data_IF_401598326155
#
_entry.id   IF_401598326155
#
_cell.length_a   1.000
_cell.length_b   1.000
_cell.length_c   1.000
_cell.angle_alpha   90.00
_cell.angle_beta   90.00
_cell.angle_gamma   90.00
#
_symmetry.space_group_name_H-M   'P 1'
#
loop_
_entity.id
_entity.type
_entity.pdbx_description
1 polymer ?
#
# COMPACT_ATOMS: atom_id res chain seq x y z
N UNK A 1 9.52 -14.33 10.50
CA UNK A 1 9.58 -13.57 11.14
C UNK A 1 7.97 -12.89 10.05
N UNK A 2 8.45 -12.68 9.07
CA UNK A 2 7.20 -11.93 7.76
C UNK A 2 6.08 -12.88 7.19
N UNK A 3 5.15 -12.56 7.07
CA UNK A 3 3.60 -13.11 6.54
C UNK A 3 4.23 -13.49 5.45
N UNK A 4 3.62 -15.02 4.08
CA UNK A 4 4.29 -15.11 3.25
C UNK A 4 3.37 -14.46 2.14
N UNK A 5 2.43 -13.68 2.03
CA UNK A 5 1.86 -13.31 1.10
C UNK A 5 2.56 -12.26 0.05
N UNK A 6 2.13 -11.96 -0.89
CA UNK A 6 2.99 -11.11 -2.11
C UNK A 6 2.62 -10.96 -3.39
N UNK A 7 2.58 -12.08 -3.55
CA UNK A 7 2.85 -12.71 -5.09
C UNK A 7 2.07 -13.18 -6.16
N UNK A 8 0.81 -13.48 -5.50
CA UNK A 8 -0.45 -13.96 -6.21
C UNK A 8 -1.38 -12.76 -6.36
N UNK A 9 -2.54 -12.97 -7.49
CA UNK A 9 -3.27 -11.22 -7.82
C UNK A 9 -4.01 -10.69 -6.67
N UNK A 10 -4.24 -11.25 -5.68
CA UNK A 10 -5.08 -10.98 -4.63
C UNK A 10 -3.61 -9.81 -4.26
N UNK A 11 -2.60 -9.93 -3.66
CA UNK A 11 -2.10 -9.45 -2.95
C UNK A 11 -0.65 -8.96 -3.43
N UNK A 12 -0.34 -8.91 -4.57
CA UNK A 12 0.75 -8.69 -5.31
C UNK A 12 1.07 -6.88 -4.96
N UNK A 13 -0.05 -6.28 -4.78
CA UNK A 13 -0.19 -4.50 -4.38
C UNK A 13 0.74 -4.62 -3.52
N UNK A 14 1.48 -5.80 -2.64
CA UNK A 14 2.31 -5.21 -1.38
C UNK A 14 3.67 -4.89 -2.06
N UNK A 15 4.12 -5.85 -2.76
CA UNK A 15 5.19 -5.49 -3.25
C UNK A 15 5.53 -4.42 -4.79
N UNK A 16 4.74 -4.45 -5.83
CA UNK A 16 4.60 -3.72 -7.09
C UNK A 16 4.06 -2.27 -6.87
N UNK A 17 3.22 -2.01 -5.86
CA UNK A 17 3.11 -0.53 -5.39
C UNK A 17 3.31 -0.40 -4.07
N UNK A 18 2.92 -0.86 -2.89
CA UNK A 18 3.06 0.16 -1.53
C UNK A 18 4.24 -0.07 -1.26
N UNK A 19 5.23 -1.05 -1.41
CA UNK A 19 6.47 -0.62 -1.26
C UNK A 19 7.58 -0.75 -2.27
N UNK A 20 7.40 -0.93 -3.18
CA UNK A 20 7.85 0.06 -4.84
C UNK A 20 7.48 1.88 -4.52
N UNK A 21 6.26 1.92 -3.89
CA UNK A 21 6.06 3.36 -3.59
C UNK A 21 7.53 4.36 -2.43
N UNK A 22 8.26 3.28 -1.62
CA UNK A 22 8.77 3.91 -0.86
C UNK A 22 10.62 4.12 -1.35
N UNK A 23 10.74 3.49 -2.52
CA UNK A 23 12.09 4.14 -3.12
C UNK A 23 11.67 5.51 -4.29
N UNK A 24 10.34 5.09 -4.57
CA UNK A 24 9.79 6.96 -5.42
C UNK A 24 9.61 7.60 -4.25
N UNK A 25 9.09 7.78 -3.46
CA UNK A 25 8.88 8.91 -2.04
C UNK A 25 10.30 9.45 -2.04
N UNK A 26 11.42 8.57 -1.47
CA UNK A 26 12.41 9.63 -1.31
C UNK A 26 13.36 9.92 -2.78
N UNK A 27 13.27 9.62 -3.43
CA UNK A 27 13.62 9.58 -4.97
C UNK A 27 12.97 11.37 -5.23
N UNK A 28 11.31 11.23 -4.97
CA UNK A 28 11.02 12.57 -5.22
C UNK A 28 11.05 13.52 -4.43
N UNK A 29 10.94 12.99 -3.10
CA UNK A 29 11.31 14.36 -1.61
C UNK A 29 12.59 14.54 -2.29
N UNK A 30 13.86 13.95 -2.48
CA UNK A 30 15.40 14.53 -2.79
C UNK A 30 15.26 15.54 -3.93
N UNK A 31 14.51 15.10 -5.42
CA UNK A 31 14.86 15.58 -6.26
C UNK A 31 13.84 17.10 -6.05
N UNK A 32 12.90 17.05 -5.19
CA UNK A 32 12.05 17.84 -5.41
C UNK A 32 10.45 17.86 -6.18
N UNK A 33 10.16 16.42 -6.94
CA UNK A 33 9.10 15.93 -8.04
C UNK A 33 8.08 16.11 -7.37
N UNK A 34 7.09 17.28 -7.51
CA UNK A 34 6.04 17.65 -6.98
C UNK A 34 4.48 17.09 -8.20
N UNK A 35 5.13 16.31 -9.32
CA UNK A 35 4.15 15.77 -10.64
C UNK A 35 4.77 14.60 -11.02
N UNK A 36 4.18 14.07 -11.93
CA UNK A 36 4.64 12.44 -12.52
C UNK A 36 5.91 12.93 -13.29
N UNK A 37 7.35 12.52 -13.31
CA UNK A 37 7.82 12.98 -13.99
C UNK A 37 7.95 11.33 -15.69
N UNK A 38 8.55 12.13 -16.33
CA UNK A 38 9.06 11.47 -17.95
C UNK A 38 9.67 10.16 -17.29
N UNK A 39 11.03 10.56 -16.47
CA UNK A 39 11.73 9.60 -15.88
C UNK A 39 12.13 8.95 -14.31
N UNK A 40 12.13 7.83 -14.20
CA UNK A 40 12.81 8.04 -12.47
C UNK A 40 14.25 7.21 -12.61
N UNK A 41 14.90 7.87 -11.71
CA UNK A 41 16.47 7.73 -11.26
C UNK A 41 16.96 6.08 -11.40
N UNK A 42 15.51 5.83 -10.23
CA UNK A 42 15.90 4.31 -9.49
C UNK A 42 17.33 4.62 -8.31
N UNK A 43 17.29 5.71 -7.64
CA UNK A 43 18.24 5.96 -6.82
C UNK A 43 18.08 5.18 -5.39
N UNK A 44 16.91 4.90 -5.07
CA UNK A 44 16.49 3.86 -3.77
C UNK A 44 16.63 2.71 -4.41
N UNK A 45 16.64 2.09 -5.49
CA UNK A 45 16.66 0.73 -5.69
C UNK A 45 17.63 -0.26 -4.66
N UNK A 46 18.78 0.59 -4.50
CA UNK A 46 19.68 -0.26 -3.57
C UNK A 46 19.01 -0.41 -2.20
N UNK A 47 18.34 0.12 -1.69
CA UNK A 47 17.49 -0.26 -0.38
C UNK A 47 16.07 -0.58 -0.22
N UNK A 48 15.39 -0.47 -1.30
CA UNK A 48 14.27 -1.41 -2.05
C UNK A 48 14.45 -3.28 -2.06
N UNK A 49 16.07 -2.95 -2.77
CA UNK A 49 16.20 -4.84 -2.62
C UNK A 49 16.62 -5.16 -1.38
N UNK A 50 17.45 -4.41 -0.31
CA UNK A 50 17.61 -4.83 0.66
C UNK A 50 16.34 -5.33 1.59
N UNK A 51 15.25 -3.69 1.67
CA UNK A 51 14.04 -4.71 2.49
C UNK A 51 13.11 -5.66 1.45
N UNK A 52 13.18 -6.14 0.69
CA UNK A 52 12.89 -6.70 -0.62
C UNK A 52 13.21 -8.28 -0.44
N UNK A 53 14.48 -8.48 0.16
CA UNK A 53 15.45 -9.57 0.24
C UNK A 53 14.98 -10.11 1.78
N UNK A 54 14.94 -8.91 2.68
CA UNK A 54 14.63 -9.35 3.92
C UNK A 54 13.18 -9.88 4.02
N UNK A 55 12.50 -9.38 2.95
CA UNK A 55 11.07 -10.00 3.09
C UNK A 55 11.36 -11.62 2.24
N UNK A 56 11.82 -11.64 1.66
CA UNK A 56 12.28 -13.40 1.20
C UNK A 56 12.98 -14.03 2.04
N UNK A 57 14.15 -13.49 2.48
CA UNK A 57 14.50 -14.76 3.73
C UNK A 57 14.37 -14.87 4.97
N UNK A 58 12.93 -14.00 5.29
CA UNK A 58 12.72 -14.00 6.73
C UNK A 58 11.07 -13.88 6.35
N UNK A 59 10.44 -14.48 5.67
CA UNK A 59 8.73 -14.79 5.30
C UNK A 59 8.47 -16.31 5.75
N UNK A 60 7.64 -16.69 5.99
CA UNK A 60 6.87 -18.24 6.83
C UNK A 60 6.86 -19.08 5.70
N UNK A 61 7.14 -19.02 4.54
CA UNK A 61 7.22 -19.80 3.13
C UNK A 61 8.98 -19.38 2.34
N UNK A 62 8.97 -20.09 1.88
CA UNK A 62 10.26 -20.41 0.94
C UNK A 62 9.79 -19.23 -0.43
N UNK A 63 10.98 -18.80 -0.57
CA UNK A 63 10.75 -17.67 -1.96
C UNK A 63 10.17 -18.28 -3.04
N UNK A 64 10.60 -19.56 -3.15
CA UNK A 64 10.05 -20.64 -4.27
C UNK A 64 8.56 -20.84 -4.57
N UNK A 65 7.89 -21.06 -3.63
CA UNK A 65 6.49 -20.89 -2.60
C UNK A 65 5.72 -20.14 -2.73
N UNK A 66 6.12 -18.28 -2.79
CA UNK A 66 5.15 -17.75 -2.05
C UNK A 66 4.25 -16.93 -2.90
N UNK A 67 4.46 -17.10 -4.55
CA UNK A 67 3.10 -16.91 -5.44
C UNK A 67 2.34 -18.37 -4.94
N UNK A 68 2.19 -19.40 -4.21
CA UNK A 68 1.04 -20.22 -4.03
C UNK A 68 0.35 -19.03 -2.86
N UNK A 69 0.83 -17.92 -2.30
CA UNK A 69 0.51 -17.80 -0.67
C UNK A 69 -0.47 -16.75 -1.08
N UNK A 70 -1.55 -16.78 -0.43
CA UNK A 70 -2.28 -15.37 -0.56
C UNK A 70 -2.76 -14.81 0.59
N UNK A 71 -3.27 -13.36 0.24
CA UNK A 71 -3.67 -12.36 1.45
C UNK A 71 -4.09 -12.95 2.56
N UNK A 72 -5.13 -14.25 2.25
CA UNK A 72 -5.66 -15.13 3.65
C UNK A 72 -4.60 -15.93 4.59
N UNK A 73 -4.06 -16.44 3.89
CA UNK A 73 -2.75 -17.64 4.01
C UNK A 73 -1.95 -16.67 5.36
N UNK A 74 -1.59 -15.18 4.72
CA UNK A 74 -0.93 -14.52 5.64
C UNK A 74 -1.79 -13.45 6.90
N UNK A 75 -2.96 -13.92 6.17
CA UNK A 75 -3.82 -13.06 8.07
C UNK A 75 -3.62 -14.33 8.88
N UNK A 76 -3.77 -15.43 8.45
CA UNK A 76 -3.58 -16.97 9.00
C UNK A 76 -2.87 -16.59 9.76
N UNK A 77 -1.66 -16.61 9.07
CA UNK A 77 -0.20 -16.90 9.57
C UNK A 77 0.39 -16.10 10.60
N UNK A 78 -0.23 -14.36 10.39
CA UNK A 78 -0.36 -13.74 11.69
C UNK A 78 -1.30 -13.92 12.63
N UNK A 79 -2.36 -14.07 12.61
CA UNK A 79 -3.18 -14.38 13.63
C UNK A 79 -2.92 -15.57 14.47
N UNK A 80 -2.20 -16.62 13.74
CA UNK A 80 -1.96 -18.07 14.48
C UNK A 80 -0.47 -17.97 15.55
N UNK A 81 -0.06 -16.16 15.26
CA UNK A 81 1.35 -16.10 15.46
C UNK A 81 2.56 -16.96 14.94
N UNK A 82 2.38 -17.25 13.61
CA UNK A 82 3.15 -18.01 13.06
C UNK A 82 4.31 -16.79 12.35
N UNK A 83 3.72 -15.80 12.19
CA UNK A 83 4.62 -14.67 11.77
C UNK A 83 4.39 -13.24 12.80
N UNK A 84 5.43 -12.33 13.14
CA UNK A 84 5.94 -11.57 13.39
C UNK A 84 5.28 -10.12 12.66
N UNK A 85 5.35 -9.90 11.58
CA UNK A 85 5.34 -8.81 11.03
C UNK A 85 4.29 -8.96 9.62
N UNK A 86 3.25 -8.64 9.49
CA UNK A 86 2.53 -8.31 8.39
C UNK A 86 1.98 -7.06 7.86
N UNK A 87 3.01 -6.93 6.37
CA UNK A 87 2.74 -5.76 5.03
C UNK A 87 0.69 -5.58 4.99
N UNK A 88 -0.02 -5.02 5.62
CA UNK A 88 -1.07 -4.44 5.36
C UNK A 88 -1.86 -3.25 5.89
N UNK A 89 -2.80 -2.99 5.85
CA UNK A 89 -3.14 -1.45 6.56
C UNK A 89 -4.61 -1.72 7.50
N UNK A 90 -5.08 -0.68 7.73
CA UNK A 90 -5.89 -0.75 9.06
C UNK A 90 -7.32 -1.42 8.70
N UNK A 91 -7.43 -2.16 7.59
CA UNK A 91 -8.42 -2.82 7.63
C UNK A 91 -8.53 -4.02 7.56
N UNK A 92 -7.07 -4.51 7.89
CA UNK A 92 -7.02 -5.80 8.14
C UNK A 92 -7.34 -6.00 9.36
N UNK A 93 -7.30 -5.53 10.52
CA UNK A 93 -8.42 -5.50 12.14
C UNK A 93 -9.55 -6.16 11.98
N UNK A 94 -10.62 -5.84 11.01
CA UNK A 94 -11.86 -6.77 10.99
C UNK A 94 -11.30 -8.64 10.68
N UNK A 95 -10.58 -9.01 10.04
CA UNK A 95 -10.55 -10.27 9.55
C UNK A 95 -9.10 -10.72 10.62
N UNK A 96 -8.32 -9.98 11.28
CA UNK A 96 -7.38 -10.30 12.43
C UNK A 96 -8.68 -10.82 13.99
N UNK A 97 -9.71 -9.35 14.20
CA UNK A 97 -10.16 -9.92 15.01
C UNK A 97 -11.39 -11.00 14.96
N UNK A 98 -11.68 -11.40 13.76
CA UNK A 98 -12.88 -12.41 13.62
C UNK A 98 -12.04 -13.65 14.07
N UNK A 99 -10.53 -14.43 13.27
CA UNK A 99 -9.30 -14.80 13.86
C UNK A 99 -9.44 -15.19 15.50
N UNK A 100 -9.91 -14.23 15.99
CA UNK A 100 -9.81 -14.28 17.74
C UNK A 100 -8.56 -13.32 17.90
N UNK A 101 -7.70 -12.55 17.44
CA UNK A 101 -6.55 -11.74 17.74
C UNK A 101 -7.39 -10.24 18.97
N UNK A 102 -7.03 -10.10 19.71
CA UNK A 102 -6.61 -8.99 20.87
C UNK A 102 -6.42 -7.70 20.54
N UNK A 103 -7.45 -6.15 20.40
CA UNK A 103 -6.55 -5.35 19.96
C UNK A 103 -4.87 -5.21 21.04
N UNK A 104 -4.98 -5.54 22.41
CA UNK A 104 -3.80 -5.35 22.67
C UNK A 104 -2.45 -6.04 22.52
N UNK A 105 -2.65 -6.83 21.52
CA UNK A 105 -1.53 -8.13 20.81
C UNK A 105 -1.51 -7.31 18.93
N UNK A 106 -1.75 -5.92 18.70
CA UNK A 106 -1.67 -5.50 17.74
C UNK A 106 -0.85 -4.37 17.42
N UNK A 107 -0.07 -3.81 16.82
CA UNK A 107 0.14 -1.91 16.62
C UNK A 107 0.62 -2.58 15.01
N UNK A 108 0.85 -0.57 14.85
CA UNK A 108 1.71 -0.19 13.73
C UNK A 108 3.00 -0.38 13.54
N UNK A 109 3.69 -0.29 12.69
CA UNK A 109 4.90 0.01 12.00
C UNK A 109 5.22 0.76 10.84
N UNK A 110 5.89 1.75 10.72
CA UNK A 110 6.71 2.27 9.10
C UNK A 110 7.14 1.10 8.71
N UNK A 111 7.60 1.17 7.69
CA UNK A 111 8.29 0.37 6.62
C UNK A 111 9.65 1.01 6.64
N UNK A 112 10.79 0.45 6.78
CA UNK A 112 11.55 0.93 6.89
C UNK A 112 12.77 0.14 6.04
N UNK A 113 13.13 1.24 4.62
CA UNK A 113 14.43 -0.04 3.96
C UNK A 113 15.72 0.40 3.86
N UNK A 114 16.34 1.50 4.95
CA UNK A 114 17.66 1.77 5.18
C UNK A 114 17.83 3.00 4.30
N UNK A 115 17.15 3.66 4.17
CA UNK A 115 17.21 5.27 3.43
C UNK A 115 17.72 6.29 4.14
N UNK A 116 18.69 7.12 3.72
CA UNK A 116 19.17 7.84 4.73
C UNK A 116 18.12 9.17 5.16
N UNK A 117 17.79 9.23 5.97
CA UNK A 117 16.87 10.40 6.73
C UNK A 117 15.27 9.27 7.19
N UNK A 118 15.41 8.46 7.42
CA UNK A 118 13.86 7.33 7.79
C UNK A 118 13.55 7.24 9.04
N UNK A 119 14.82 7.81 10.04
CA UNK A 119 14.49 8.17 11.20
C UNK A 119 13.47 8.71 11.84
N UNK A 120 13.00 9.74 11.30
CA UNK A 120 11.82 10.64 11.42
C UNK A 120 10.78 9.99 10.73
N UNK A 121 10.91 8.88 10.06
CA UNK A 121 9.99 8.75 8.86
C UNK A 121 8.32 8.25 9.86
N UNK A 122 6.99 8.62 9.53
CA UNK A 122 5.97 7.71 10.31
C UNK A 122 5.76 6.85 9.15
N UNK A 123 4.42 6.06 9.37
CA UNK A 123 3.49 5.74 8.64
C UNK A 123 3.46 5.87 7.07
N UNK A 124 3.13 5.06 6.55
CA UNK A 124 2.59 5.15 5.18
C UNK A 124 1.09 5.60 4.92
N UNK A 125 0.71 7.01 3.73
CA UNK A 125 -0.69 7.29 4.34
C UNK A 125 -1.04 8.23 3.02
N UNK A 126 -2.28 8.32 2.73
CA UNK A 126 -2.54 9.01 1.57
C UNK A 126 -3.79 8.33 0.58
N UNK A 127 -4.34 9.16 0.12
CA UNK A 127 -5.62 8.79 -0.63
C UNK A 127 -5.46 7.72 -2.00
N UNK A 128 -6.08 6.24 -1.53
CA UNK A 128 -5.48 5.46 -2.37
C UNK A 128 -7.13 5.14 -3.28
N UNK A 129 -7.73 5.07 -3.09
CA UNK A 129 -9.30 4.57 -3.62
C UNK A 129 -10.20 6.04 -3.39
N UNK A 130 -10.74 5.89 -4.81
CA UNK A 130 -11.81 7.74 -5.10
C UNK A 130 -13.03 7.06 -6.01
N UNK A 131 -13.88 7.30 -5.51
CA UNK A 131 -15.16 7.29 -5.89
C UNK A 131 -15.28 8.42 -7.90
N UNK A 132 -15.60 7.68 -8.62
CA UNK A 132 -15.49 8.15 -9.71
C UNK A 132 -17.57 8.10 -9.86
N UNK A 133 -18.11 9.11 -10.61
CA UNK A 133 -19.67 9.17 -11.18
C UNK A 133 -19.36 9.36 -13.04
N UNK A 134 -19.81 8.32 -13.38
CA UNK A 134 -19.70 7.99 -14.71
C UNK A 134 -20.34 9.28 -15.60
N UNK A 135 -19.85 9.97 -16.36
CA UNK A 135 -19.43 10.79 -16.84
C UNK A 135 -21.09 11.01 -17.96
N UNK A 136 -21.04 9.66 -18.46
CA UNK A 136 -22.42 9.34 -19.48
C UNK A 136 -23.55 9.01 -18.94
N UNK A 137 -23.70 8.56 -17.47
CA UNK A 137 -24.96 8.79 -16.75
C UNK A 137 -25.85 9.52 -16.84
N UNK A 138 -27.17 9.32 -17.23
CA UNK A 138 -28.42 10.42 -16.52
C UNK A 138 -28.17 11.10 -15.83
N UNK A 139 -28.61 12.77 -15.54
CA UNK A 139 -28.70 13.87 -14.69
C UNK A 139 -29.21 13.26 -13.81
N UNK A 140 -30.30 12.25 -13.47
CA UNK A 140 -30.84 12.07 -12.64
C UNK A 140 -30.09 11.30 -12.06
N UNK A 141 -29.39 9.86 -12.22
CA UNK A 141 -28.50 8.94 -11.57
C UNK A 141 -27.23 9.56 -11.45
N UNK A 142 -27.02 10.97 -12.14
CA UNK A 142 -25.42 11.56 -11.41
C UNK A 142 -26.12 12.25 -10.02
N UNK A 143 -27.16 12.71 -9.91
CA UNK A 143 -27.79 13.28 -8.89
C UNK A 143 -27.58 12.14 -7.77
N UNK A 144 -28.45 11.06 -8.16
CA UNK A 144 -28.83 10.27 -7.06
C UNK A 144 -27.33 9.98 -6.30
N UNK A 145 -26.40 9.63 -7.33
CA UNK A 145 -25.17 9.25 -7.12
C UNK A 145 -24.60 10.02 -5.81
N UNK A 146 -24.35 11.21 -6.23
CA UNK A 146 -23.80 12.46 -5.47
C UNK A 146 -24.68 12.68 -4.02
N UNK A 147 -26.24 12.43 -3.86
CA UNK A 147 -26.44 12.36 -2.89
C UNK A 147 -26.50 11.08 -1.61
N UNK A 148 -25.97 10.25 -2.69
CA UNK A 148 -25.76 8.80 -1.81
C UNK A 148 -24.29 9.00 -1.07
N UNK A 149 -23.05 9.47 -1.92
CA UNK A 149 -22.05 9.63 -1.63
C UNK A 149 -22.21 10.77 -0.46
N UNK A 150 -22.56 11.78 -0.35
CA UNK A 150 -22.85 12.79 0.39
C UNK A 150 -23.26 12.17 1.52
N UNK A 151 -24.80 11.33 1.66
CA UNK A 151 -25.57 10.86 2.74
C UNK A 151 -24.21 9.89 3.31
N UNK A 152 -23.06 8.84 2.38
CA UNK A 152 -22.70 8.17 3.32
C UNK A 152 -21.27 8.76 4.21
N UNK A 153 -21.05 10.08 3.26
CA UNK A 153 -19.81 10.50 4.38
C UNK A 153 -20.58 11.47 5.84
N UNK A 154 -21.86 12.06 5.29
CA UNK A 154 -22.09 12.73 6.41
C UNK A 154 -23.14 12.30 7.61
N UNK A 155 -23.72 11.14 7.17
CA UNK A 155 -24.83 10.46 7.97
C UNK A 155 -24.26 9.83 8.90
N UNK A 156 -24.99 9.50 10.38
CA UNK A 156 -24.31 8.90 11.50
C UNK A 156 -24.25 7.34 10.95
N UNK A 157 -24.97 6.98 9.86
CA UNK A 157 -25.23 5.58 9.96
C UNK A 157 -23.81 4.96 8.93
N UNK A 158 -23.74 6.28 7.42
CA UNK A 158 -22.78 5.77 6.80
C UNK A 158 -21.05 6.31 7.77
N UNK A 159 -21.04 7.40 8.65
CA UNK A 159 -20.10 7.22 8.93
C UNK A 159 -19.38 6.12 9.77
N UNK A 160 -20.23 5.66 10.68
CA UNK A 160 -20.16 4.38 11.64
C UNK A 160 -19.92 3.02 10.34
N UNK A 161 -20.26 2.93 9.43
CA UNK A 161 -20.50 1.97 8.58
C UNK A 161 -18.58 1.96 7.96
N UNK A 162 -18.50 3.20 7.72
CA UNK A 162 -16.82 3.13 7.15
C UNK A 162 -16.04 3.25 8.29
N UNK A 163 -16.26 3.83 9.25
CA UNK A 163 -14.96 3.46 10.45
C UNK A 163 -14.90 2.82 11.02
N UNK A 164 -16.11 1.98 11.48
CA UNK A 164 -16.53 1.23 12.42
C UNK A 164 -16.20 -0.13 11.96
N UNK A 165 -17.27 -0.35 11.01
CA UNK A 165 -17.83 -1.81 10.30
C UNK A 165 -16.55 -1.69 9.58
N UNK A 166 -15.61 -1.46 8.40
CA UNK A 166 -15.36 -1.26 7.60
C UNK A 166 -13.74 -0.76 7.92
N UNK A 167 -13.29 -0.35 8.97
CA UNK A 167 -12.42 -0.22 9.13
C UNK A 167 -11.80 1.07 8.57
N UNK A 168 -12.31 1.96 7.25
CA UNK A 168 -11.04 3.10 6.64
C UNK A 168 -11.19 4.38 7.99
N UNK A 169 -10.30 4.75 7.98
CA UNK A 169 -9.40 6.11 7.80
C UNK A 169 -10.27 6.90 6.31
N UNK A 170 -10.97 7.76 6.92
CA UNK A 170 -11.24 8.95 5.61
C UNK A 170 -11.08 10.09 5.93
N UNK A 171 -10.69 10.70 5.05
CA UNK A 171 -10.47 12.58 5.04
C UNK A 171 -11.19 13.27 5.05
N UNK A 172 -12.35 12.92 5.32
CA UNK A 172 -13.43 14.14 5.29
C UNK A 172 -13.40 14.46 7.08
N UNK A 173 -14.12 16.27 6.90
CA UNK A 173 -14.23 16.37 8.03
C UNK A 173 -15.36 16.10 8.98
N UNK A 174 -16.22 15.19 8.55
CA UNK A 174 -17.23 14.84 9.43
C UNK A 174 -16.95 13.63 10.11
N UNK A 175 -15.52 13.19 10.16
CA UNK A 175 -14.37 12.17 10.58
C UNK A 175 -13.78 12.60 11.76
N UNK A 176 -13.58 13.52 11.98
CA UNK A 176 -12.72 14.22 12.87
C UNK A 176 -13.10 13.83 14.09
N UNK A 177 -14.24 13.91 15.22
CA UNK A 177 -14.20 13.63 15.90
C UNK A 177 -14.56 11.67 15.89
N UNK A 178 -14.72 11.01 14.92
CA UNK A 178 -15.14 9.89 15.05
C UNK A 178 -13.80 8.92 15.99
N UNK A 179 -13.98 8.20 17.15
CA UNK A 179 -13.72 7.37 17.90
C UNK A 179 -13.48 5.40 17.39
N UNK A 180 -12.61 5.64 16.62
CA UNK A 180 -12.48 3.96 16.24
C UNK A 180 -12.19 2.89 17.22
N UNK A 181 -12.70 2.06 17.11
CA UNK A 181 -12.24 0.97 18.19
C UNK A 181 -11.08 -0.05 17.33
N UNK A 182 -10.77 0.23 16.48
CA UNK A 182 -9.70 -0.47 15.50
C UNK A 182 -8.43 -0.36 16.40
N UNK A 183 -7.94 -1.00 16.49
CA UNK A 183 -6.68 -0.71 17.22
C UNK A 183 -5.57 0.10 16.32
N UNK A 184 -5.50 -0.39 15.24
CA UNK A 184 -4.45 0.13 14.04
C UNK A 184 -4.77 1.42 13.51
N UNK A 185 -6.11 1.19 13.49
CA UNK A 185 -6.92 3.25 13.49
C UNK A 185 -5.70 4.04 14.09
N UNK A 186 -6.30 3.40 15.97
CA UNK A 186 -5.81 4.04 16.64
C UNK A 186 -3.97 4.41 16.78
N UNK A 187 -3.26 3.09 16.22
CA UNK A 187 -2.05 3.30 16.03
C UNK A 187 -1.48 4.27 15.29
N UNK A 188 -2.29 4.82 14.01
CA UNK A 188 -2.04 4.83 12.69
C UNK A 188 -2.37 6.50 13.02
N UNK A 189 -3.47 7.19 14.15
CA UNK A 189 -3.75 8.79 14.42
C UNK A 189 -2.56 8.77 15.40
N UNK A 190 -2.07 7.93 16.27
CA UNK A 190 -1.09 8.06 17.56
C UNK A 190 0.33 8.65 16.07
N UNK A 191 0.78 7.67 14.90
CA UNK A 191 1.94 7.71 14.42
C UNK A 191 1.36 9.34 13.89
N UNK A 192 0.55 9.79 13.84
CA UNK A 192 0.81 11.13 12.66
C UNK A 192 0.23 11.93 13.74
N UNK A 193 0.05 12.30 14.70
CA UNK A 193 0.31 12.75 16.13
C UNK A 193 1.68 13.60 16.84
N UNK A 194 2.84 12.04 16.46
CA UNK A 194 3.85 11.63 16.84
C UNK A 194 5.12 12.89 16.25
N UNK A 195 4.16 13.75 15.08
CA UNK A 195 5.43 14.56 14.46
C UNK A 195 6.39 14.09 13.86
N UNK A 196 6.63 12.85 13.25
CA UNK A 196 7.04 12.11 12.45
C UNK A 196 6.45 12.51 11.21
N UNK A 197 7.11 12.63 10.08
CA UNK A 197 6.68 12.62 8.52
C UNK A 197 6.18 11.25 8.10
N UNK A 198 5.01 11.49 7.57
CA UNK A 198 4.17 10.64 7.29
C UNK A 198 4.72 10.09 5.50
N UNK A 199 5.13 8.84 5.26
CA UNK A 199 5.66 8.60 3.75
C UNK A 199 3.91 8.90 2.71
N UNK A 200 4.27 9.84 1.80
CA UNK A 200 2.70 10.20 1.14
C UNK A 200 3.01 9.08 -0.14
N UNK A 201 1.70 8.35 -0.44
CA UNK A 201 1.47 7.41 -1.45
C UNK A 201 1.47 8.25 -3.04
N UNK A 202 2.25 7.66 -3.88
CA UNK A 202 2.53 8.18 -4.80
C UNK A 202 2.14 7.88 -6.07
N UNK A 203 0.86 6.70 -5.86
CA UNK A 203 0.40 6.08 -6.78
C UNK A 203 -0.04 6.43 -8.02
N UNK A 204 -0.90 7.87 -8.06
CA UNK A 204 -1.23 8.34 -9.16
C UNK A 204 0.12 9.26 -10.13
N UNK A 205 0.94 8.71 -9.82
CA UNK A 205 2.43 9.46 -10.22
C UNK A 205 3.00 7.90 -11.31
N UNK A 206 2.58 7.15 -10.61
CA UNK A 206 2.95 5.50 -11.44
C UNK A 206 2.16 5.71 -12.67
N UNK A 207 3.21 5.41 -14.09
CA UNK A 207 2.68 5.28 -15.22
C UNK A 207 1.56 4.76 -15.50
N UNK A 208 1.57 3.56 -15.08
CA UNK A 208 0.81 2.74 -15.75
C UNK A 208 0.19 1.62 -14.88
N UNK A 209 -0.73 0.62 -14.72
CA UNK A 209 -1.40 -0.66 -14.38
C UNK A 209 0.18 -1.69 -14.86
N UNK A 210 0.16 -1.59 -16.56
CA UNK A 210 1.11 -2.61 -17.41
C UNK A 210 2.49 -1.95 -16.20
N UNK A 211 2.97 -0.84 -16.05
CA UNK A 211 4.03 -0.67 -15.41
C UNK A 211 4.52 -1.69 -14.21
N UNK A 212 3.52 -1.40 -12.90
CA UNK A 212 2.92 -2.15 -11.99
C UNK A 212 3.27 -3.58 -12.06
N UNK A 213 2.82 -3.97 -13.35
CA UNK A 213 2.89 -5.86 -13.30
C UNK A 213 4.22 -6.24 -13.96
N UNK A 214 4.33 -5.30 -14.68
CA UNK A 214 6.12 -5.94 -15.09
C UNK A 214 6.61 -5.82 -14.52
N UNK A 215 6.74 -5.16 -13.46
CA UNK A 215 7.51 -4.44 -11.90
C UNK A 215 7.51 -5.81 -10.77
N UNK A 216 6.02 -5.96 -10.95
CA UNK A 216 5.42 -7.35 -10.13
C UNK A 216 5.90 -8.79 -10.44
N UNK A 217 6.12 -8.88 -12.11
CA UNK A 217 6.82 -10.22 -12.36
C UNK A 217 8.58 -10.45 -12.48
N UNK A 218 9.00 -9.09 -12.41
CA UNK A 218 10.46 -9.31 -12.33
C UNK A 218 10.97 -9.33 -11.02
N UNK A 219 10.14 -8.82 -9.95
CA UNK A 219 9.98 -9.32 -8.42
C UNK A 219 9.83 -10.38 -8.51
N UNK A 220 8.79 -11.29 -8.90
CA UNK A 220 8.48 -12.33 -8.81
C UNK A 220 9.65 -13.57 -9.36
N UNK A 221 10.10 -13.31 -10.45
CA UNK A 221 11.44 -13.94 -11.63
C UNK A 221 12.61 -13.95 -10.00
N UNK A 222 12.29 -12.94 -9.82
CA UNK A 222 13.75 -12.75 -8.94
C UNK A 222 13.87 -13.46 -7.42
N UNK A 223 12.12 -13.70 -6.89
CA UNK A 223 12.14 -13.95 -5.67
C UNK A 223 12.34 -15.60 -5.86
N UNK A 224 11.65 -16.16 -7.08
CA UNK A 224 12.34 -17.41 -7.55
C UNK A 224 13.27 -18.13 -8.01
N UNK A 225 14.39 -17.25 -7.98
CA UNK A 225 15.87 -17.61 -8.63
C UNK A 225 16.27 -17.22 -10.16
N UNK A 226 14.69 -17.53 -11.10
CA UNK A 226 14.53 -17.20 -12.34
C UNK A 226 15.16 -15.94 -13.16
N UNK A 227 15.07 -15.22 -12.55
CA UNK A 227 15.64 -13.55 -12.78
C UNK A 227 16.49 -13.43 -11.80
N UNK A 228 17.38 -12.11 -12.09
CA UNK A 228 17.84 -11.20 -11.43
C UNK A 228 17.51 -9.51 -11.04
N UNK A 229 18.40 -9.04 -10.16
CA UNK A 229 17.85 -8.35 -9.60
C UNK A 229 18.06 -6.97 -10.76
N UNK A 230 18.62 -6.98 -11.41
CA UNK A 230 18.67 -6.01 -13.07
C UNK A 230 17.48 -5.84 -13.72
N UNK A 231 16.89 -6.95 -13.76
CA UNK A 231 15.58 -7.22 -14.45
C UNK A 231 14.43 -6.37 -13.56
N UNK A 232 14.53 -6.16 -12.29
CA UNK A 232 14.11 -5.30 -11.79
C UNK A 232 14.15 -4.06 -11.71
N UNK A 233 15.46 -3.83 -11.70
CA UNK A 233 15.89 -1.89 -11.94
C UNK A 233 15.07 -1.89 -13.55
N UNK A 234 15.49 -2.79 -14.50
CA UNK A 234 14.96 -2.62 -15.67
C UNK A 234 13.62 -2.51 -15.92
N UNK A 235 12.69 -3.13 -15.22
CA UNK A 235 11.13 -2.91 -15.19
C UNK A 235 10.97 -2.03 -14.15
N UNK A 236 11.61 -1.75 -13.44
CA UNK A 236 11.45 -0.14 -12.56
C UNK A 236 11.83 1.21 -13.34
N UNK A 237 12.75 1.27 -14.29
CA UNK A 237 13.29 2.64 -14.30
C UNK A 237 12.77 2.81 -16.33
N UNK A 238 13.60 1.86 -16.99
CA UNK A 238 13.42 1.59 -18.22
C UNK A 238 11.28 1.26 -18.48
N UNK A 239 11.10 0.34 -17.90
CA UNK A 239 9.65 0.34 -17.64
C UNK A 239 8.63 1.46 -17.92
N UNK A 240 9.22 2.07 -16.66
CA UNK A 240 8.40 3.37 -16.38
C UNK A 240 8.63 4.35 -17.33
N UNK A 241 9.84 4.82 -17.81
CA UNK A 241 9.68 6.15 -19.34
C UNK A 241 8.99 4.66 -20.80
N UNK A 242 8.91 3.90 -20.58
CA UNK A 242 8.06 3.26 -21.49
C UNK A 242 7.18 3.55 -21.36
N UNK A 243 6.39 3.49 -20.59
CA UNK A 243 4.78 3.60 -20.01
C UNK A 243 4.32 5.05 -19.85
N UNK A 244 4.92 5.75 -19.61
CA UNK A 244 5.23 7.03 -19.63
C UNK A 244 5.18 7.92 -21.06
N UNK A 245 5.81 7.55 -21.99
CA UNK A 245 5.85 7.47 -23.29
C UNK A 245 4.08 6.96 -23.90
N UNK A 246 3.75 6.08 -23.27
CA UNK A 246 2.75 5.62 -24.36
C UNK A 246 1.80 6.07 -23.72
N UNK A 247 0.91 6.25 -22.56
CA UNK A 247 0.45 7.23 -22.10
C UNK A 247 0.53 8.79 -22.82
N UNK A 248 1.93 9.07 -23.27
CA UNK A 248 1.51 10.51 -23.64
C UNK A 248 1.69 10.44 -25.12
N UNK A 249 1.53 9.44 -25.60
CA UNK A 249 1.47 9.43 -27.32
C UNK A 249 0.15 10.06 -27.78
N UNK A 250 0.18 10.83 -28.37
CA UNK A 250 -0.61 11.47 -29.52
C UNK A 250 -1.00 10.75 -30.61
#
# INVERSE_FOLDING_TARGET
>A
AFTSAGFDSSSDWRFKTHLANLPLYYEFKDDNITKQPETVKGTYLPEYKNIFDLYLKDSNTEPTQLSSKTGDDATSEFSLGEAVFYQNGTWAWTDLQKNGMKAESVGMLPIYMGAKGEENQGLATGSENYWCINSKASDADKKATKDFLKWVVTSKTGIKSLSSDMGFTTPFKSFSDVKSDNPLVQAAVEDQNSGKTAVSWNFTMMPSEEWKNKLGSALLEYAQGTGDWDAVVTAFVDGWKTEYDAAHAE
#
